data_IF_389102223060
#
_entry.id   IF_389102223060
#
_cell.length_a   1.000
_cell.length_b   1.000
_cell.length_c   1.000
_cell.angle_alpha   90.00
_cell.angle_beta   90.00
_cell.angle_gamma   90.00
#
_symmetry.space_group_name_H-M   'P 1'
#
loop_
_entity.id
_entity.type
_entity.pdbx_description
1 polymer ?
#
# COMPACT_ATOMS: atom_id res chain seq x y z
N UNK A 1 -2.87 -14.68 -1.99
CA UNK A 1 -2.77 -13.02 -2.09
C UNK A 1 -3.08 -11.92 -2.86
N UNK A 2 -3.27 -11.27 -2.88
CA UNK A 2 -3.02 -9.85 -4.07
C UNK A 2 -1.87 -9.05 -3.48
N UNK A 3 -1.00 -8.90 -4.75
CA UNK A 3 -0.30 -7.98 -4.55
C UNK A 3 -0.15 -6.74 -4.99
N UNK A 4 -0.16 -5.56 -4.76
CA UNK A 4 -0.70 -4.40 -5.20
C UNK A 4 0.98 -3.85 -5.84
N UNK A 5 0.61 -3.78 -7.49
CA UNK A 5 2.32 -3.61 -7.85
C UNK A 5 1.78 -2.14 -9.01
N UNK A 6 3.01 -1.10 -8.74
CA UNK A 6 2.63 0.05 -9.81
C UNK A 6 3.97 -0.31 -11.11
N UNK A 7 3.55 0.03 -11.84
CA UNK A 7 4.15 0.24 -13.08
C UNK A 7 5.29 0.88 -12.59
N UNK A 8 6.51 0.93 -13.28
CA UNK A 8 7.65 1.59 -13.42
C UNK A 8 8.24 1.75 -14.74
N UNK A 9 8.89 3.39 -15.07
CA UNK A 9 9.36 3.44 -16.43
C UNK A 9 10.75 2.38 -16.40
N UNK A 10 10.16 1.72 -17.87
CA UNK A 10 10.94 0.41 -18.17
C UNK A 10 10.73 -0.63 -17.58
N UNK A 11 9.76 -1.20 -16.88
CA UNK A 11 9.65 -2.35 -16.33
C UNK A 11 7.92 -2.47 -16.05
N UNK A 12 7.25 -3.91 -16.98
CA UNK A 12 6.10 -3.98 -16.75
C UNK A 12 6.10 -4.53 -15.32
N UNK A 13 4.73 -4.69 -14.40
CA UNK A 13 4.49 -5.27 -13.16
C UNK A 13 4.73 -6.38 -13.08
N UNK A 14 4.67 -7.58 -14.22
CA UNK A 14 4.44 -8.66 -13.89
C UNK A 14 6.29 -9.14 -14.20
N UNK A 15 7.06 -8.17 -14.92
CA UNK A 15 8.52 -8.43 -15.16
C UNK A 15 9.41 -7.99 -13.56
N UNK A 16 8.69 -7.02 -12.83
CA UNK A 16 8.85 -6.52 -11.32
C UNK A 16 8.64 -7.55 -10.83
N UNK A 17 7.48 -8.08 -10.78
CA UNK A 17 7.38 -9.51 -9.61
C UNK A 17 7.96 -10.58 -10.07
N UNK A 18 7.97 -10.52 -11.03
CA UNK A 18 9.60 -12.13 -11.49
C UNK A 18 10.68 -11.54 -10.80
N UNK A 19 11.24 -10.64 -10.99
CA UNK A 19 12.45 -9.83 -10.88
C UNK A 19 12.61 -10.09 -9.18
N UNK A 20 11.95 -9.47 -8.79
CA UNK A 20 11.33 -9.56 -6.80
C UNK A 20 11.17 -10.76 -6.63
N UNK A 21 10.96 -12.06 -7.06
CA UNK A 21 10.70 -13.56 -6.66
C UNK A 21 12.23 -14.22 -6.92
N UNK A 22 13.22 -13.79 -7.84
CA UNK A 22 14.53 -14.11 -8.54
C UNK A 22 15.65 -13.31 -7.62
N UNK A 23 14.86 -12.73 -6.48
CA UNK A 23 16.43 -12.02 -5.60
C UNK A 23 16.52 -13.21 -4.70
N UNK A 24 17.91 -12.62 -4.06
CA UNK A 24 18.24 -14.08 -2.84
C UNK A 24 17.34 -13.94 -1.84
N UNK A 25 16.90 -12.98 -1.40
CA UNK A 25 16.03 -13.43 0.07
C UNK A 25 15.01 -14.36 -0.14
N UNK A 26 14.26 -14.92 -1.37
CA UNK A 26 13.49 -16.09 -1.88
C UNK A 26 14.00 -17.12 -2.02
N UNK A 27 15.38 -17.38 -1.96
CA UNK A 27 16.11 -19.00 -2.23
C UNK A 27 15.73 -19.75 -1.23
N UNK A 28 15.22 -19.63 0.30
CA UNK A 28 14.93 -20.74 1.20
C UNK A 28 13.66 -21.17 0.63
N UNK A 29 12.68 -19.70 0.44
CA UNK A 29 11.10 -20.17 -0.01
C UNK A 29 11.11 -21.13 -0.94
N UNK A 30 11.80 -20.64 -2.23
CA UNK A 30 11.47 -21.67 -3.34
C UNK A 30 12.10 -22.98 -3.50
N UNK A 31 13.22 -23.13 -2.45
CA UNK A 31 13.72 -24.68 -1.62
C UNK A 31 12.02 -25.62 -1.08
N UNK A 32 11.82 -24.54 -0.10
CA UNK A 32 11.22 -25.32 0.73
C UNK A 32 9.38 -25.19 0.08
N UNK A 33 9.23 -24.31 -0.47
CA UNK A 33 7.94 -24.45 -1.15
C UNK A 33 8.10 -23.71 -3.06
N UNK A 34 8.76 -24.78 -3.77
CA UNK A 34 8.52 -24.16 -5.31
C UNK A 34 7.33 -23.80 -5.85
N UNK A 35 6.24 -23.32 -5.75
CA UNK A 35 4.79 -23.51 -6.47
C UNK A 35 4.34 -21.68 -5.38
N UNK A 36 5.14 -21.59 -4.65
CA UNK A 36 4.96 -20.11 -3.95
C UNK A 36 4.16 -19.07 -4.48
N UNK A 37 4.84 -19.13 -6.01
CA UNK A 37 4.02 -17.81 -6.71
C UNK A 37 3.18 -17.94 -7.11
N UNK A 38 2.58 -19.08 -7.72
CA UNK A 38 0.89 -19.14 -7.63
C UNK A 38 -0.33 -18.93 -6.84
N UNK A 39 0.35 -18.64 -5.48
CA UNK A 39 -0.24 -18.21 -4.27
C UNK A 39 -0.64 -17.01 -4.31
N UNK A 40 0.22 -16.07 -5.20
CA UNK A 40 0.76 -14.10 -5.57
C UNK A 40 -0.25 -14.41 -6.52
N UNK A 41 -0.86 -13.26 -6.74
CA UNK A 41 -1.60 -12.85 -7.54
C UNK A 41 -1.49 -11.40 -7.86
N UNK A 42 -0.95 -10.73 -8.65
CA UNK A 42 -0.19 -9.09 -8.94
C UNK A 42 -1.60 -8.58 -9.30
N UNK A 43 -1.89 -7.72 -8.80
CA UNK A 43 -2.55 -6.31 -8.96
C UNK A 43 -1.89 -5.14 -9.54
N UNK A 44 -2.74 -4.92 -10.28
CA UNK A 44 -1.67 -3.48 -11.12
C UNK A 44 -2.95 -2.17 -10.03
N UNK A 45 -1.51 -1.39 -9.34
CA UNK A 45 -2.12 -0.36 -8.32
C UNK A 45 -1.46 0.35 -8.30
N UNK A 46 -1.78 2.09 -8.02
CA UNK A 46 -1.02 3.30 -8.01
C UNK A 46 -1.50 3.96 -7.09
N UNK A 47 -1.13 4.24 -5.93
CA UNK A 47 -1.66 5.11 -5.08
C UNK A 47 -1.63 6.73 -5.19
N UNK A 48 -1.48 7.23 -5.89
CA UNK A 48 -0.80 8.75 -6.12
C UNK A 48 -2.06 8.57 -7.59
N UNK A 49 -2.78 7.46 -7.89
CA UNK A 49 -4.08 7.56 -9.09
C UNK A 49 -5.12 7.57 -8.28
N UNK A 50 -6.26 8.17 -8.88
CA UNK A 50 -7.66 7.87 -8.84
C UNK A 50 -8.11 6.83 -8.58
N UNK A 51 -8.73 6.35 -7.87
CA UNK A 51 -9.43 4.57 -7.73
C UNK A 51 -8.39 3.70 -7.36
N UNK A 52 -6.96 4.50 -6.87
CA UNK A 52 -5.82 3.80 -6.62
C UNK A 52 -5.26 2.65 -8.22
N UNK A 53 -5.58 3.29 -9.33
CA UNK A 53 -5.30 3.05 -10.50
C UNK A 53 -6.18 1.59 -10.70
N UNK A 54 -6.88 1.53 -10.28
CA UNK A 54 -7.51 -0.47 -10.21
C UNK A 54 -8.35 -0.59 -11.68
N UNK A 55 -8.31 -1.28 -12.50
CA UNK A 55 -9.28 -1.72 -13.42
C UNK A 55 -11.05 -2.18 -12.60
N UNK A 56 -11.88 -2.16 -13.57
CA UNK A 56 -13.12 -2.52 -12.61
C UNK A 56 -13.25 -4.03 -12.34
N UNK A 57 -12.56 -4.56 -13.05
CA UNK A 57 -12.13 -6.12 -12.71
C UNK A 57 -11.70 -6.55 -11.80
N UNK A 58 -10.55 -5.81 -11.28
CA UNK A 58 -9.71 -5.95 -10.34
C UNK A 58 -10.25 -5.08 -9.01
N UNK A 59 -11.10 -4.22 -9.45
CA UNK A 59 -11.97 -4.11 -8.10
C UNK A 59 -12.79 -4.81 -7.76
N UNK A 60 -13.44 -5.36 -8.49
CA UNK A 60 -14.71 -6.39 -8.40
C UNK A 60 -13.95 -7.88 -7.44
N UNK A 61 -12.64 -7.93 -8.17
CA UNK A 61 -12.05 -9.22 -7.54
C UNK A 61 -11.42 -9.01 -5.93
N UNK A 62 -11.47 -7.80 -5.81
CA UNK A 62 -10.40 -7.31 -4.33
C UNK A 62 -11.70 -7.47 -3.09
N UNK A 63 -12.96 -6.88 -4.14
CA UNK A 63 -14.21 -7.25 -2.35
C UNK A 63 -14.39 -8.67 -1.89
N UNK A 64 -13.70 -9.61 -2.49
CA UNK A 64 -13.53 -10.61 -1.81
C UNK A 64 -12.58 -10.76 -0.55
N UNK A 65 -11.74 -9.72 -0.34
CA UNK A 65 -10.39 -9.67 0.34
C UNK A 65 -10.81 -9.90 2.21
N UNK A 66 -10.04 -10.27 2.76
CA UNK A 66 -10.44 -10.71 4.43
C UNK A 66 -9.67 -9.86 5.22
N UNK A 67 -8.39 -9.64 4.68
CA UNK A 67 -7.32 -8.82 5.03
C UNK A 67 -6.15 -7.80 4.46
N UNK A 68 -6.15 -6.86 4.69
CA UNK A 68 -5.43 -5.51 3.68
C UNK A 68 -4.62 -5.68 4.62
N UNK A 69 -3.42 -5.70 4.37
CA UNK A 69 -1.88 -4.88 5.05
C UNK A 69 -1.32 -4.00 3.88
N UNK A 70 -1.64 -2.87 4.70
CA UNK A 70 -1.61 -1.59 4.29
C UNK A 70 0.06 -1.12 4.03
N UNK A 71 1.48 -1.58 3.73
CA UNK A 71 2.37 -0.98 3.60
C UNK A 71 3.32 0.31 2.48
N UNK A 72 2.29 0.40 1.43
CA UNK A 72 2.95 1.18 0.30
C UNK A 72 3.00 2.51 0.82
N UNK A 73 4.18 3.16 0.92
CA UNK A 73 4.13 4.44 1.31
C UNK A 73 5.14 5.52 -0.07
N UNK A 74 5.28 6.34 -0.09
CA UNK A 74 6.85 6.79 -0.20
C UNK A 74 7.14 7.48 0.96
N UNK A 75 8.42 6.95 0.84
CA UNK A 75 9.23 7.10 2.57
C UNK A 75 10.80 8.27 1.95
N UNK A 76 10.49 8.49 1.27
CA UNK A 76 11.87 9.75 0.95
C UNK A 76 11.30 11.02 1.15
N UNK A 77 12.36 11.47 2.37
CA UNK A 77 12.07 12.68 2.88
C UNK A 77 12.79 14.30 2.06
N UNK A 78 13.27 13.74 0.45
CA UNK A 78 13.21 15.09 -0.11
C UNK A 78 11.83 14.96 -1.62
N UNK A 79 10.79 14.11 -1.07
CA UNK A 79 9.65 13.96 -2.36
C UNK A 79 9.39 15.42 -1.68
N UNK A 80 7.98 16.18 -2.73
CA UNK A 80 7.24 17.28 -2.83
C UNK A 80 6.39 16.86 -1.34
N UNK A 81 6.01 17.27 -0.63
CA UNK A 81 4.91 17.64 0.46
C UNK A 81 3.51 16.95 -0.58
N UNK A 82 3.31 18.12 -1.53
CA UNK A 82 2.22 17.08 -2.59
C UNK A 82 2.49 16.06 -3.07
N UNK A 83 3.38 15.64 -3.21
CA UNK A 83 3.67 13.95 -4.31
C UNK A 83 3.17 13.33 -2.71
N UNK A 84 4.02 13.43 -1.53
CA UNK A 84 3.49 12.77 -0.24
C UNK A 84 2.40 12.85 0.43
N UNK A 85 1.30 13.41 0.45
CA UNK A 85 -0.10 13.85 0.77
C UNK A 85 -0.64 13.24 -0.18
N UNK A 86 -0.01 13.31 -1.68
CA UNK A 86 -1.27 12.20 -2.68
C UNK A 86 -1.15 10.44 -2.49
N UNK A 87 0.00 10.25 -2.01
CA UNK A 87 0.24 8.86 -1.91
C UNK A 87 0.05 8.16 -0.36
N UNK A 88 0.28 9.03 0.31
CA UNK A 88 0.41 8.11 1.98
C UNK A 88 -0.85 8.77 2.23
N UNK A 89 -1.60 10.04 2.40
CA UNK A 89 -2.80 10.30 2.96
C UNK A 89 -4.11 10.31 1.95
N UNK A 90 -3.89 10.33 0.68
CA UNK A 90 -4.89 10.53 -0.39
C UNK A 90 -5.54 8.87 -0.83
N UNK A 91 -3.98 8.28 -1.29
CA UNK A 91 -4.24 7.04 -1.25
C UNK A 91 -4.35 5.97 -0.04
N UNK A 92 -3.83 6.77 1.22
CA UNK A 92 -4.44 5.87 2.09
C UNK A 92 -6.11 6.07 2.74
N UNK A 93 -6.32 7.05 2.51
CA UNK A 93 -8.00 7.33 2.29
C UNK A 93 -8.45 6.99 1.21
N UNK A 94 -8.41 6.65 -0.04
CA UNK A 94 -8.92 5.52 -1.29
C UNK A 94 -9.11 4.36 -0.96
N UNK A 95 -7.87 3.43 -0.36
CA UNK A 95 -7.68 2.25 0.18
C UNK A 95 -9.40 2.12 1.54
N UNK A 96 -8.80 2.72 2.60
CA UNK A 96 -9.96 3.00 3.43
C UNK A 96 -11.68 2.74 3.10
N UNK A 97 -12.04 3.78 2.08
CA UNK A 97 -12.98 4.18 1.61
C UNK A 97 -13.37 2.84 0.71
N UNK A 98 -12.81 1.96 0.00
CA UNK A 98 -12.63 0.88 -0.87
C UNK A 98 -12.38 -0.21 0.29
N UNK A 99 -11.69 -0.28 1.08
CA UNK A 99 -12.21 -1.30 2.34
C UNK A 99 -13.39 -1.71 2.77
N UNK A 100 -14.18 -0.35 2.99
CA UNK A 100 -15.54 -0.21 3.63
C UNK A 100 -16.53 -0.88 2.15
N UNK A 101 -15.94 -1.40 1.81
CA UNK A 101 -16.98 -1.64 0.96
C UNK A 101 -16.96 -3.36 0.69
N UNK A 102 -15.57 -4.00 0.88
CA UNK A 102 -15.26 -5.24 1.07
C UNK A 102 -16.47 -6.13 2.22
N UNK A 103 -17.23 -7.26 2.16
CA UNK A 103 -18.23 -7.75 3.48
C UNK A 103 -17.66 -8.37 4.10
N UNK A 104 -16.45 -8.97 3.55
CA UNK A 104 -15.82 -9.89 4.53
C UNK A 104 -14.29 -9.76 4.99
N UNK A 105 -14.00 -8.12 5.27
CA UNK A 105 -13.24 -7.58 5.64
C UNK A 105 -13.06 -7.66 7.27
N UNK A 106 -12.22 -8.57 7.70
CA UNK A 106 -11.42 -8.74 9.03
C UNK A 106 -10.39 -7.61 9.66
N UNK A 107 -9.61 -7.28 9.01
CA UNK A 107 -8.91 -6.51 9.63
C UNK A 107 -7.77 -5.40 8.42
N UNK A 108 -7.94 -4.45 8.50
CA UNK A 108 -7.25 -3.67 8.06
C UNK A 108 -5.59 -3.50 8.97
N UNK A 109 -4.76 -3.30 8.04
CA UNK A 109 -3.31 -3.47 9.43
C UNK A 109 -2.64 -2.26 8.50
N UNK A 110 -2.22 -1.11 9.18
CA UNK A 110 -2.11 -0.05 8.45
C UNK A 110 -0.38 -0.09 9.09
N UNK A 111 0.84 -0.15 8.15
CA UNK A 111 2.51 -0.36 8.78
C UNK A 111 2.93 1.68 8.68
N UNK A 112 2.99 2.08 9.97
CA UNK A 112 3.15 3.36 10.24
C UNK A 112 4.43 3.27 10.56
N UNK A 113 4.94 4.35 10.41
CA UNK A 113 6.86 4.80 11.04
C UNK A 113 6.89 5.85 12.26
N UNK A 114 7.82 5.31 13.19
CA UNK A 114 7.72 5.63 14.89
C UNK A 114 8.49 7.17 14.26
N UNK A 115 8.50 7.71 13.15
CA UNK A 115 8.91 9.19 12.87
C UNK A 115 7.54 9.97 12.49
N UNK A 116 6.15 9.12 13.13
CA UNK A 116 4.93 9.94 12.61
C UNK A 116 4.70 10.81 13.59
N UNK A 117 5.48 10.92 14.61
CA UNK A 117 5.01 11.74 16.04
C UNK A 117 6.51 12.42 16.34
N UNK A 118 7.53 12.50 15.47
CA UNK A 118 8.91 12.61 15.46
C UNK A 118 9.25 14.19 16.30
N UNK A 119 7.76 14.87 16.23
CA UNK A 119 7.86 16.44 16.80
C UNK A 119 8.04 16.53 18.03
N UNK A 120 7.44 15.57 19.24
CA UNK A 120 7.55 15.17 20.25
C UNK A 120 8.76 14.62 20.83
N UNK A 121 9.13 14.73 22.34
CA UNK A 121 10.60 14.48 22.27
C UNK A 121 10.14 12.72 23.40
N UNK A 122 9.21 12.55 23.69
CA UNK A 122 8.27 11.63 24.23
C UNK A 122 7.16 11.19 23.42
N UNK A 123 7.28 9.71 22.73
CA UNK A 123 5.61 9.18 22.26
C UNK A 123 5.34 7.92 23.40
N UNK A 124 4.23 8.07 23.61
CA UNK A 124 3.49 7.39 24.46
C UNK A 124 2.72 6.49 23.45
N UNK A 125 1.78 5.33 23.90
CA UNK A 125 0.91 4.78 23.01
C UNK A 125 -0.25 5.48 23.56
N UNK A 126 -0.40 6.29 22.71
CA UNK A 126 -1.83 7.30 22.48
C UNK A 126 -2.46 7.53 21.46
N UNK A 127 -3.45 8.30 21.20
CA UNK A 127 -3.76 9.45 19.75
C UNK A 127 -3.24 10.45 19.78
N UNK A 128 -2.48 11.27 19.17
CA UNK A 128 -2.28 12.14 18.47
C UNK A 128 -3.19 13.02 18.12
N UNK A 129 -3.84 14.13 18.40
CA UNK A 129 -4.39 14.98 17.48
C UNK A 129 -3.57 15.67 16.42
N UNK A 130 -3.73 15.47 15.04
CA UNK A 130 -3.06 15.79 13.78
C UNK A 130 -3.27 17.35 13.95
N UNK A 131 -2.37 17.74 13.61
CA UNK A 131 -1.72 19.49 13.36
C UNK A 131 -2.76 19.87 12.05
N UNK A 132 -3.29 18.98 11.54
CA UNK A 132 -3.70 19.42 10.46
C UNK A 132 -5.25 18.15 9.93
N UNK A 133 -6.81 19.21 9.61
CA UNK A 133 -7.78 17.76 9.21
C UNK A 133 -7.58 17.19 8.00
N UNK A 134 -7.70 16.12 8.07
CA UNK A 134 -7.34 15.38 6.52
C UNK A 134 -7.88 16.25 5.08
N UNK A 135 -9.34 16.91 5.37
CA UNK A 135 -9.97 17.07 4.29
C UNK A 135 -8.77 18.53 3.53
N UNK A 136 -8.44 19.18 4.64
CA UNK A 136 -7.97 20.69 4.50
C UNK A 136 -6.71 20.55 4.41
N UNK A 137 -5.66 19.45 4.29
CA UNK A 137 -4.37 18.45 3.74
C UNK A 137 -4.75 18.16 2.24
N UNK A 138 -5.33 17.52 2.48
CA UNK A 138 -5.89 17.27 0.42
C UNK A 138 -6.08 18.27 -0.50
N UNK A 139 -6.83 19.54 0.11
CA UNK A 139 -6.50 20.45 -0.66
C UNK A 139 -5.00 21.60 -1.08
N UNK A 140 -3.87 20.75 -0.96
CA UNK A 140 -2.33 21.42 -1.08
C UNK A 140 -2.19 20.78 -2.28
#
# INVERSE_FOLDING_TARGET
MYLFMRTKKDKSPERRLKDQFDDIVYERLKKEQPNFSTKVIMIEADLNKFNLGLSQEDRKRLLDVNYIYHAAATVRFNESLHTAVNINIRGTKELLLFAKEMPNLKAFVYISTAFSNCVHNFIDEKHYSPPIETDKILTL
#
